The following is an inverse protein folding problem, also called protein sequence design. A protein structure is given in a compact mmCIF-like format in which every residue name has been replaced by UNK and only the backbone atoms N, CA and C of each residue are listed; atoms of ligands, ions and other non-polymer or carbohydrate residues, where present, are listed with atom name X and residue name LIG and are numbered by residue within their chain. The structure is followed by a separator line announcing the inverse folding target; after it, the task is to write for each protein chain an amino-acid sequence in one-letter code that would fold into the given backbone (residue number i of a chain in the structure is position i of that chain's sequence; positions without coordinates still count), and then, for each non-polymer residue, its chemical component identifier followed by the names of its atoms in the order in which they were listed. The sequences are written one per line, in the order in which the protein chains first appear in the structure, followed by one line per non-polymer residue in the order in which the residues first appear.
data_IF_096759696859
#
_entry.id   IF_096759696859
#
_cell.length_a   1.000
_cell.length_b   1.000
_cell.length_c   1.000
_cell.angle_alpha   90.00
_cell.angle_beta   90.00
_cell.angle_gamma   90.00
#
_symmetry.space_group_name_H-M   'P 1'
#
loop_
_entity.id
_entity.type
_entity.pdbx_description
1 polymer ?
#
# COMPACT_ATOMS: atom_id res chain seq x y z
N UNK A 1 27.00 21.37 -46.99
CA UNK A 1 27.48 20.37 -45.83
C UNK A 1 26.10 20.30 -44.93
N UNK A 2 25.50 18.56 -45.31
CA UNK A 2 24.31 18.87 -44.03
C UNK A 2 24.80 19.22 -42.64
N UNK A 3 23.92 19.76 -41.64
CA UNK A 3 24.29 20.19 -40.21
C UNK A 3 24.20 18.99 -39.27
N UNK A 4 25.18 18.30 -39.13
CA UNK A 4 25.52 16.83 -38.44
C UNK A 4 25.46 17.41 -37.04
N UNK A 5 25.58 18.52 -36.81
CA UNK A 5 25.35 18.74 -35.33
C UNK A 5 24.33 18.60 -35.07
N UNK A 6 23.04 18.76 -34.90
CA UNK A 6 21.99 18.42 -34.47
C UNK A 6 21.28 17.11 -34.60
N UNK A 7 22.19 16.38 -35.53
CA UNK A 7 21.54 14.87 -36.21
C UNK A 7 21.59 14.11 -34.60
N UNK A 8 20.06 13.54 -35.08
CA UNK A 8 19.84 12.17 -34.11
C UNK A 8 19.20 10.96 -34.78
N UNK A 9 19.43 9.72 -33.93
CA UNK A 9 18.41 9.39 -33.83
C UNK A 9 17.17 8.77 -32.91
N UNK A 10 15.85 8.99 -32.79
CA UNK A 10 15.26 8.78 -31.80
C UNK A 10 14.95 6.97 -31.67
N UNK A 11 14.53 6.83 -30.44
CA UNK A 11 14.72 5.47 -29.96
C UNK A 11 13.32 5.48 -28.76
N UNK A 12 12.28 4.35 -28.91
CA UNK A 12 11.36 4.21 -27.63
C UNK A 12 11.63 2.49 -27.27
N UNK A 13 11.51 2.90 -25.93
CA UNK A 13 11.58 0.96 -25.48
C UNK A 13 10.17 0.28 -25.56
N UNK A 14 10.31 -1.34 -26.02
CA UNK A 14 9.18 -1.54 -26.35
C UNK A 14 8.69 -2.78 -25.25
N UNK A 15 7.77 -3.53 -25.35
CA UNK A 15 7.61 -4.44 -24.14
C UNK A 15 8.51 -5.62 -23.52
N UNK A 16 9.17 -5.98 -24.86
CA UNK A 16 10.08 -7.09 -24.90
C UNK A 16 11.31 -6.24 -24.21
N UNK A 17 11.52 -4.97 -23.37
CA UNK A 17 12.81 -3.98 -23.12
C UNK A 17 13.59 -3.75 -24.07
N UNK A 18 13.57 -3.74 -25.51
CA UNK A 18 13.96 -3.60 -26.84
C UNK A 18 13.81 -1.91 -27.20
N UNK A 19 15.01 -1.33 -27.89
CA UNK A 19 15.00 0.04 -28.00
C UNK A 19 14.91 -0.11 -29.79
N UNK A 20 13.45 0.36 -29.82
CA UNK A 20 13.36 0.83 -31.71
C UNK A 20 13.16 1.93 -32.19
N UNK A 21 14.14 1.60 -33.27
CA UNK A 21 14.40 3.23 -34.02
C UNK A 21 13.32 3.51 -34.51
N UNK A 22 12.38 4.83 -34.30
CA UNK A 22 11.56 5.26 -34.90
C UNK A 22 12.01 6.45 -36.15
N UNK A 23 13.73 6.51 -36.44
CA UNK A 23 13.99 7.53 -37.64
C UNK A 23 14.92 8.32 -37.05
N UNK A 24 15.52 8.73 -38.03
CA UNK A 24 16.75 9.85 -37.94
C UNK A 24 16.29 11.14 -38.37
N UNK A 25 16.82 11.90 -37.57
CA UNK A 25 15.92 13.47 -37.75
C UNK A 25 16.79 14.74 -37.25
N UNK A 26 16.75 16.24 -37.11
CA UNK A 26 17.48 17.11 -36.67
C UNK A 26 16.42 17.62 -35.23
N UNK A 27 17.34 17.49 -34.20
CA UNK A 27 16.51 17.92 -32.82
C UNK A 27 16.60 19.21 -32.73
N UNK A 28 15.74 19.89 -32.03
CA UNK A 28 15.99 21.88 -31.81
C UNK A 28 15.02 21.59 -30.58
N UNK A 29 15.07 22.93 -29.53
CA UNK A 29 14.69 22.79 -28.61
C UNK A 29 13.71 24.21 -28.48
N UNK A 30 12.49 24.69 -28.23
CA UNK A 30 11.61 25.67 -28.57
C UNK A 30 10.39 25.84 -27.88
N UNK A 31 10.14 27.18 -27.84
CA UNK A 31 8.66 27.09 -26.83
C UNK A 31 7.70 26.83 -27.81
N UNK A 32 6.85 25.95 -27.26
CA UNK A 32 5.33 25.10 -27.50
C UNK A 32 4.33 25.67 -26.71
N UNK A 33 3.48 26.62 -27.77
CA UNK A 33 2.46 27.41 -27.16
C UNK A 33 1.14 26.44 -26.29
N UNK A 34 0.93 24.98 -27.31
CA UNK A 34 0.10 24.15 -27.15
C UNK A 34 0.62 23.38 -25.53
N UNK A 35 1.87 23.34 -25.47
CA UNK A 35 2.06 22.63 -24.24
C UNK A 35 2.79 23.17 -23.19
N UNK A 36 2.57 24.95 -23.85
CA UNK A 36 3.26 25.59 -22.49
C UNK A 36 4.46 26.01 -21.69
N UNK A 37 5.70 25.72 -23.00
CA UNK A 37 6.53 25.20 -22.20
C UNK A 37 7.86 24.95 -22.92
N UNK A 38 9.31 24.86 -22.83
CA UNK A 38 10.28 24.29 -23.54
C UNK A 38 10.35 22.86 -24.00
N UNK A 39 10.44 22.58 -25.28
CA UNK A 39 9.89 21.39 -25.74
C UNK A 39 11.43 20.70 -26.86
N UNK A 40 11.39 19.38 -26.84
CA UNK A 40 12.39 19.01 -27.49
C UNK A 40 11.83 18.61 -28.81
N UNK A 41 12.19 19.13 -29.93
CA UNK A 41 11.31 18.39 -31.40
C UNK A 41 12.65 18.16 -32.41
N UNK A 42 12.14 17.10 -33.14
CA UNK A 42 13.32 15.98 -34.08
C UNK A 42 12.19 16.33 -35.52
N UNK A 43 12.79 16.75 -36.04
CA UNK A 43 12.34 16.48 -37.46
C UNK A 43 12.89 15.63 -38.25
N UNK A 44 12.30 14.61 -39.05
CA UNK A 44 12.83 13.48 -40.05
C UNK A 44 13.50 14.23 -41.21
N UNK A 45 14.38 13.38 -41.60
CA UNK A 45 15.55 13.77 -42.40
C UNK A 45 14.69 13.38 -44.26
N UNK A 46 13.85 12.59 -43.96
CA UNK A 46 13.02 11.77 -45.10
C UNK A 46 12.11 12.67 -45.65
N UNK A 47 11.22 13.34 -44.75
CA UNK A 47 9.91 14.02 -45.83
C UNK A 47 9.96 15.53 -44.03
N UNK A 48 11.00 15.71 -43.57
CA UNK A 48 10.53 16.38 -42.14
C UNK A 48 9.10 16.16 -41.64
N UNK A 49 9.15 15.28 -41.44
CA UNK A 49 7.88 15.23 -40.59
C UNK A 49 8.15 15.16 -39.03
N UNK A 50 7.14 15.16 -38.14
CA UNK A 50 7.64 15.28 -36.47
C UNK A 50 7.91 14.18 -36.06
N UNK A 51 9.09 13.86 -36.04
CA UNK A 51 9.34 12.48 -34.80
C UNK A 51 9.08 12.60 -34.01
N UNK A 52 9.25 13.57 -32.72
CA UNK A 52 9.35 13.83 -31.48
C UNK A 52 8.90 15.03 -31.30
N UNK A 53 7.96 15.54 -30.53
CA UNK A 53 8.10 16.41 -29.61
C UNK A 53 7.35 16.49 -28.52
N UNK A 54 8.17 16.40 -27.23
CA UNK A 54 8.39 16.33 -25.67
C UNK A 54 9.06 17.70 -24.87
N UNK A 55 8.23 17.51 -23.97
CA UNK A 55 8.31 18.91 -23.03
C UNK A 55 8.84 18.41 -22.08
N UNK A 56 9.98 19.65 -22.35
CA UNK A 56 11.04 19.46 -21.10
C UNK A 56 10.03 19.47 -19.72
N UNK A 57 10.03 18.58 -18.73
CA UNK A 57 9.39 18.58 -17.47
C UNK A 57 10.18 19.09 -16.34
N UNK A 58 10.01 19.66 -15.27
CA UNK A 58 11.37 20.14 -14.42
C UNK A 58 11.05 18.43 -13.31
N UNK A 59 10.69 17.62 -13.40
CA UNK A 59 10.79 16.31 -12.75
C UNK A 59 10.59 14.69 -13.55
N UNK A 60 10.88 15.64 -14.78
CA UNK A 60 11.50 14.20 -15.57
C UNK A 60 13.00 14.34 -15.12
N UNK A 61 13.30 12.47 -15.19
CA UNK A 61 14.84 12.28 -15.22
C UNK A 61 15.35 12.19 -16.14
N UNK A 62 16.01 13.23 -17.18
CA UNK A 62 17.35 12.90 -18.26
C UNK A 62 18.35 12.66 -17.64
N UNK A 63 18.67 11.32 -17.99
CA UNK A 63 20.12 10.67 -18.27
C UNK A 63 21.12 11.13 -19.57
N UNK A 64 22.10 11.80 -19.28
CA UNK A 64 23.07 11.33 -20.42
C UNK A 64 24.03 10.64 -20.44
N UNK A 65 24.15 9.57 -21.03
CA UNK A 65 25.18 8.53 -21.24
C UNK A 65 25.96 8.44 -22.43
N UNK A 66 27.10 7.79 -22.26
CA UNK A 66 27.91 8.13 -23.35
C UNK A 66 28.50 8.83 -24.14
N UNK A 67 28.63 10.22 -23.79
CA UNK A 67 28.47 11.81 -23.96
C UNK A 67 27.57 12.19 -25.37
N UNK A 68 26.69 10.66 -26.07
CA UNK A 68 26.16 10.90 -27.40
C UNK A 68 24.60 10.35 -26.95
N UNK A 69 24.44 10.28 -25.90
CA UNK A 69 22.57 9.65 -25.55
C UNK A 69 22.06 10.99 -24.57
N UNK A 70 20.57 10.94 -24.64
CA UNK A 70 19.64 11.27 -23.54
C UNK A 70 18.66 10.43 -23.38
N UNK A 71 18.41 9.97 -22.26
CA UNK A 71 17.21 8.76 -22.20
C UNK A 71 16.72 9.59 -21.09
N UNK A 72 15.24 9.02 -21.26
CA UNK A 72 13.95 9.46 -20.11
C UNK A 72 12.84 8.73 -20.18
N UNK A 73 12.15 8.81 -19.26
CA UNK A 73 10.80 8.62 -19.25
C UNK A 73 9.84 9.60 -19.31
N UNK A 74 8.42 9.70 -20.54
CA UNK A 74 8.03 10.58 -20.94
C UNK A 74 6.49 10.02 -20.09
N UNK A 75 6.37 8.83 -19.65
CA UNK A 75 5.29 8.37 -18.82
C UNK A 75 5.45 6.92 -18.47
N UNK A 76 4.78 6.26 -17.83
CA UNK A 76 4.81 5.03 -16.92
C UNK A 76 4.50 4.12 -18.44
N UNK A 77 5.92 3.26 -18.20
CA UNK A 77 6.36 2.10 -19.39
C UNK A 77 6.61 2.93 -20.70
N UNK A 78 6.69 4.19 -21.13
CA UNK A 78 7.09 4.99 -22.26
C UNK A 78 8.31 5.69 -22.14
N UNK A 79 9.68 4.92 -22.50
CA UNK A 79 11.11 5.34 -22.47
C UNK A 79 11.45 6.05 -23.75
N UNK A 80 12.08 6.63 -23.91
CA UNK A 80 13.04 7.36 -24.86
C UNK A 80 14.43 7.56 -25.04
N UNK A 81 14.79 7.54 -26.08
CA UNK A 81 16.64 8.23 -26.14
C UNK A 81 16.55 8.79 -27.53
N UNK A 82 17.56 9.73 -27.04
CA UNK A 82 18.01 10.62 -28.89
C UNK A 82 19.41 10.32 -28.62
N UNK A 83 19.85 9.23 -29.96
CA UNK A 83 21.26 9.20 -30.24
C UNK A 83 21.74 10.25 -31.10
N UNK A 84 22.64 11.22 -30.71
CA UNK A 84 23.41 12.00 -31.09
C UNK A 84 24.80 11.94 -31.97
N UNK A 85 24.84 12.18 -33.50
CA UNK A 85 25.83 11.81 -33.97
C UNK A 85 26.88 12.41 -33.66
N UNK A 86 27.07 13.96 -32.91
CA UNK A 86 28.10 14.81 -32.57
C UNK A 86 27.52 14.82 -31.47
N UNK A 87 28.74 14.46 -30.00
CA UNK A 87 28.86 15.12 -28.67
C UNK A 87 28.58 16.69 -28.72
N UNK A 88 29.07 17.89 -29.33
CA UNK A 88 28.55 18.96 -29.39
C UNK A 88 27.06 19.14 -29.40
N UNK A 89 26.27 18.58 -30.27
CA UNK A 89 25.08 18.66 -30.19
C UNK A 89 24.42 17.91 -29.25
N UNK A 90 24.82 17.19 -28.98
CA UNK A 90 24.46 16.60 -27.19
C UNK A 90 24.83 17.40 -26.47
N UNK A 91 25.61 18.19 -25.95
CA UNK A 91 26.45 19.28 -24.97
C UNK A 91 25.36 20.45 -25.31
N UNK A 92 24.82 20.36 -26.39
CA UNK A 92 23.89 21.80 -26.03
C UNK A 92 22.36 21.59 -25.83
N UNK A 93 21.55 20.36 -26.13
CA UNK A 93 21.00 20.01 -26.02
C UNK A 93 20.53 19.63 -24.28
N UNK A 94 21.61 18.72 -23.99
CA UNK A 94 22.20 18.98 -22.87
C UNK A 94 22.04 20.28 -21.18
N UNK A 95 22.47 20.79 -21.71
CA UNK A 95 22.81 22.24 -21.20
C UNK A 95 21.19 22.87 -21.29
N UNK A 96 20.30 22.83 -22.56
CA UNK A 96 19.04 23.28 -22.47
C UNK A 96 18.25 22.53 -21.55
N UNK A 97 18.28 21.45 -21.40
CA UNK A 97 17.70 20.39 -20.57
C UNK A 97 17.89 20.86 -19.07
N UNK A 98 19.14 21.02 -18.99
CA UNK A 98 19.44 21.29 -17.30
C UNK A 98 19.27 22.78 -16.95
N UNK A 99 19.32 24.06 -17.87
CA UNK A 99 18.72 25.49 -18.16
C UNK A 99 17.11 25.66 -17.41
N UNK A 100 16.34 24.62 -18.25
CA UNK A 100 14.88 24.11 -17.76
C UNK A 100 14.47 24.09 -16.57
N UNK A 101 15.58 22.95 -16.07
CA UNK A 101 15.29 22.44 -14.71
C UNK A 101 16.19 23.10 -13.32
N UNK A 102 16.92 23.61 -13.96
CA UNK A 102 17.64 24.56 -12.68
C UNK A 102 18.97 23.33 -12.45
N UNK A 103 19.45 22.50 -12.93
CA UNK A 103 20.49 21.68 -12.51
C UNK A 103 21.71 22.19 -13.37
N UNK A 104 23.15 21.71 -12.66
CA UNK A 104 24.14 21.81 -13.10
C UNK A 104 24.21 20.93 -14.38
N UNK A 105 24.76 21.68 -15.72
CA UNK A 105 25.26 20.76 -16.56
C UNK A 105 26.44 19.89 -17.00
N UNK A 106 26.95 20.19 -15.65
CA UNK A 106 28.19 18.78 -15.54
C UNK A 106 27.25 17.80 -14.86
N UNK A 107 26.32 17.69 -14.01
CA UNK A 107 25.54 16.45 -14.40
C UNK A 107 25.55 15.76 -14.93
N UNK A 108 25.69 14.11 -15.03
CA UNK A 108 25.14 13.21 -15.85
C UNK A 108 23.84 12.75 -15.83
N UNK A 109 23.08 13.18 -14.55
CA UNK A 109 21.56 12.83 -14.26
C UNK A 109 21.03 14.18 -13.52
N UNK A 110 19.66 14.40 -14.44
CA UNK A 110 19.15 15.50 -13.93
C UNK A 110 18.11 15.66 -12.29
N UNK A 111 17.62 14.27 -12.66
CA UNK A 111 17.13 14.01 -10.87
C UNK A 111 17.72 12.48 -10.60
N UNK A 112 17.56 12.53 -9.24
CA UNK A 112 17.78 10.80 -8.81
C UNK A 112 16.78 9.96 -9.19
N UNK A 113 17.82 8.67 -9.96
CA UNK A 113 17.18 7.74 -10.20
C UNK A 113 15.80 7.13 -9.02
N UNK A 114 14.59 7.20 -8.80
CA UNK A 114 13.58 6.46 -7.79
C UNK A 114 14.39 4.92 -8.10
N UNK A 115 15.20 4.60 -6.99
CA UNK A 115 15.33 3.22 -6.86
C UNK A 115 14.79 2.64 -6.21
N UNK A 116 13.66 2.04 -6.65
CA UNK A 116 12.57 1.17 -5.55
C UNK A 116 12.97 0.32 -4.65
N UNK A 117 14.45 0.41 -4.79
CA UNK A 117 15.07 -0.76 -3.43
C UNK A 117 15.69 0.19 -2.59
N UNK A 118 16.08 1.46 -2.48
CA UNK A 118 16.62 2.25 -1.35
C UNK A 118 15.61 2.90 -0.63
N UNK A 119 15.38 2.14 0.92
CA UNK A 119 14.45 2.69 1.52
C UNK A 119 15.94 3.04 2.96
N UNK A 120 16.93 3.31 2.17
CA UNK A 120 17.94 3.76 3.26
C UNK A 120 19.10 4.92 2.55
N UNK A 121 18.55 6.14 2.71
CA UNK A 121 19.02 7.15 2.62
C UNK A 121 18.72 8.29 2.29
N UNK A 122 17.85 8.93 3.60
CA UNK A 122 17.71 10.19 3.75
C UNK A 122 19.40 10.48 4.28
N UNK A 123 19.81 11.17 3.07
CA UNK A 123 20.32 12.86 3.47
C UNK A 123 20.88 13.51 2.29
N UNK A 124 19.85 14.56 2.18
CA UNK A 124 20.43 16.11 1.95
C UNK A 124 19.92 16.62 0.77
N UNK A 125 18.51 16.49 0.35
CA UNK A 125 18.08 17.79 -0.72
C UNK A 125 18.82 19.03 -0.25
N UNK A 126 19.05 19.30 -1.59
CA UNK A 126 19.71 20.76 -1.36
C UNK A 126 19.05 21.97 -0.66
N UNK A 127 19.56 22.38 0.26
CA UNK A 127 18.83 23.28 1.47
C UNK A 127 18.38 24.52 0.56
N UNK A 128 17.39 24.78 0.08
CA UNK A 128 16.60 26.35 -0.17
C UNK A 128 16.74 26.19 1.80
N UNK A 129 18.04 26.52 2.58
CA UNK A 129 18.13 26.90 3.94
C UNK A 129 17.67 28.16 4.18
N UNK A 130 17.29 29.05 3.56
CA UNK A 130 16.70 30.11 4.01
C UNK A 130 15.04 30.59 4.31
N UNK A 131 14.27 28.94 4.13
CA UNK A 131 12.74 28.20 4.83
C UNK A 131 12.96 28.61 5.95
N UNK A 132 12.29 29.63 6.46
CA UNK A 132 11.52 30.30 7.93
C UNK A 132 11.63 28.55 8.40
N UNK A 133 12.15 28.65 9.14
CA UNK A 133 11.96 27.73 11.18
C UNK A 133 11.24 28.59 11.68
N UNK A 134 9.65 27.77 11.53
CA UNK A 134 8.88 28.32 12.44
C UNK A 134 9.42 28.29 13.73
N UNK A 135 9.32 28.96 14.97
CA UNK A 135 9.65 28.57 16.10
C UNK A 135 9.34 27.72 17.06
N UNK A 136 9.79 27.19 17.80
CA UNK A 136 9.19 25.57 18.42
C UNK A 136 7.42 25.93 19.00
N UNK A 137 7.29 27.20 18.95
CA UNK A 137 6.23 27.50 20.22
C UNK A 137 4.99 27.89 18.92
N UNK A 138 5.53 28.36 18.01
CA UNK A 138 4.59 29.47 16.72
C UNK A 138 3.27 28.38 16.70
N UNK A 139 3.22 27.03 16.51
CA UNK A 139 2.01 26.47 16.16
C UNK A 139 1.13 26.07 17.51
N UNK A 140 1.37 26.12 18.77
CA UNK A 140 0.80 26.32 19.89
C UNK A 140 0.53 27.88 20.17
N UNK A 141 1.23 29.15 19.81
CA UNK A 141 0.98 30.05 19.93
C UNK A 141 -0.86 30.50 19.28
N UNK A 142 -0.37 29.89 17.73
CA UNK A 142 -1.26 29.87 16.67
C UNK A 142 -2.97 29.03 16.82
N UNK A 143 -2.68 27.96 17.95
CA UNK A 143 -3.96 27.40 18.39
C UNK A 143 -4.40 27.84 19.49
N UNK A 144 -3.53 28.90 20.80
CA UNK A 144 -3.71 29.69 21.48
C UNK A 144 -5.20 31.03 20.63
N UNK A 145 -4.80 31.27 19.89
CA UNK A 145 -5.45 32.74 18.93
C UNK A 145 -6.91 31.32 18.10
N UNK A 146 -6.75 30.38 17.92
CA UNK A 146 -8.11 29.87 17.53
C UNK A 146 -8.54 29.71 18.60
N UNK A 147 -8.12 29.56 19.61
CA UNK A 147 -9.41 29.31 20.82
C UNK A 147 -9.83 30.25 20.90
N UNK A 148 -9.22 31.74 21.42
CA UNK A 148 -9.39 33.03 21.39
C UNK A 148 -10.60 33.54 20.87
N UNK A 149 -10.28 33.27 19.27
CA UNK A 149 -11.64 33.53 17.87
C UNK A 149 -12.76 32.74 18.19
N UNK A 150 -12.60 31.41 17.83
CA UNK A 150 -13.70 30.34 18.37
C UNK A 150 -14.51 30.78 19.72
N UNK A 151 -13.99 31.81 20.53
CA UNK A 151 -14.67 32.15 22.00
C UNK A 151 -15.11 33.47 21.55
N UNK A 152 -15.05 34.38 20.50
CA UNK A 152 -15.40 35.67 20.48
C UNK A 152 -16.24 35.33 18.98
N UNK A 153 -16.25 34.23 18.46
CA UNK A 153 -17.32 33.71 17.32
C UNK A 153 -16.72 34.72 15.97
N UNK A 154 -15.26 34.96 15.98
CA UNK A 154 -14.77 36.17 15.19
C UNK A 154 -14.23 35.15 14.22
N UNK A 155 -15.70 35.26 13.06
CA UNK A 155 -15.80 34.09 11.97
C UNK A 155 -14.28 34.80 10.80
N UNK A 156 -14.12 36.12 10.76
CA UNK A 156 -13.21 36.66 9.70
C UNK A 156 -11.69 35.93 10.17
N UNK A 157 -11.56 35.81 11.45
CA UNK A 157 -10.27 35.16 12.23
C UNK A 157 -9.64 33.94 12.00
N UNK A 158 -11.17 33.04 12.27
CA UNK A 158 -11.49 31.74 11.94
C UNK A 158 -10.98 31.49 10.46
N UNK A 159 -11.29 32.20 9.64
CA UNK A 159 -11.37 31.68 7.79
C UNK A 159 -9.64 31.76 7.97
N UNK A 160 -9.18 33.16 8.25
CA UNK A 160 -7.79 33.06 8.32
C UNK A 160 -6.91 31.95 8.89
N UNK A 161 -6.87 31.41 10.23
CA UNK A 161 -6.45 30.16 10.50
C UNK A 161 -6.85 29.15 9.92
N UNK A 162 -8.07 28.76 9.35
CA UNK A 162 -8.27 27.66 8.68
C UNK A 162 -7.26 27.28 7.46
N UNK A 163 -6.83 28.58 6.42
CA UNK A 163 -5.94 28.58 5.57
C UNK A 163 -5.00 28.87 5.82
N UNK A 164 -4.07 29.47 7.07
CA UNK A 164 -2.69 29.05 7.95
C UNK A 164 -2.50 27.75 8.18
N UNK A 165 -3.42 27.04 8.80
CA UNK A 165 -3.17 25.43 9.31
C UNK A 165 -3.20 24.58 8.14
N UNK A 166 -4.33 24.50 6.85
CA UNK A 166 -3.51 23.95 6.22
C UNK A 166 -2.76 23.97 4.80
N UNK A 167 -2.19 25.37 5.00
CA UNK A 167 -1.32 25.73 4.51
C UNK A 167 0.24 25.17 5.30
N UNK A 168 0.26 24.86 6.37
CA UNK A 168 1.17 24.54 7.33
C UNK A 168 1.48 22.70 7.02
N UNK A 169 0.09 22.56 6.97
CA UNK A 169 -0.33 20.95 6.52
C UNK A 169 0.57 20.96 5.71
N UNK A 170 0.54 21.29 3.94
CA UNK A 170 1.20 21.31 2.71
C UNK A 170 2.47 21.59 2.82
N UNK A 171 3.04 21.89 4.26
CA UNK A 171 4.88 22.15 3.80
C UNK A 171 5.21 20.80 4.04
N UNK A 172 4.55 19.85 4.71
CA UNK A 172 4.92 18.62 4.46
C UNK A 172 6.20 18.37 5.17
N UNK A 173 6.21 18.73 6.11
CA UNK A 173 7.48 18.99 7.12
C UNK A 173 7.17 18.19 8.62
N UNK A 174 8.12 17.27 8.97
CA UNK A 174 7.87 15.88 9.69
C UNK A 174 7.60 16.81 11.14
N UNK A 175 9.04 17.65 11.28
CA UNK A 175 8.87 18.49 13.17
C UNK A 175 7.65 19.39 13.34
N UNK A 176 6.70 19.57 12.22
CA UNK A 176 5.31 20.63 12.31
C UNK A 176 4.17 19.17 13.08
N UNK A 177 4.45 18.08 11.88
CA UNK A 177 3.39 17.33 12.29
C UNK A 177 3.28 16.62 13.43
N UNK A 178 5.10 16.87 14.38
CA UNK A 178 4.92 15.95 15.57
C UNK A 178 3.94 16.99 16.27
N UNK A 179 4.42 18.36 16.50
CA UNK A 179 4.00 19.53 17.43
C UNK A 179 2.26 19.40 16.97
N UNK A 180 1.81 19.48 15.48
CA UNK A 180 0.41 19.61 15.18
C UNK A 180 -0.65 18.73 15.67
N UNK A 181 0.07 17.35 15.63
CA UNK A 181 -0.33 15.71 15.68
C UNK A 181 -0.17 15.49 17.06
N UNK A 182 0.19 16.13 18.09
CA UNK A 182 0.39 15.99 19.83
C UNK A 182 -0.82 16.16 20.81
N UNK A 183 -1.03 15.34 21.11
CA UNK A 183 -2.36 15.00 21.60
C UNK A 183 -3.14 16.35 22.47
N UNK A 184 -2.35 17.10 22.72
CA UNK A 184 -2.73 18.39 23.35
C UNK A 184 -3.60 19.51 22.17
N UNK A 185 -2.98 19.54 21.23
CA UNK A 185 -3.06 20.23 19.53
C UNK A 185 -3.70 19.56 18.55
N UNK A 186 -3.93 18.25 18.79
CA UNK A 186 -4.86 17.94 17.32
C UNK A 186 -6.34 18.13 17.01
N UNK A 187 -6.86 18.15 18.30
CA UNK A 187 -8.17 18.53 18.31
C UNK A 187 -8.32 19.93 17.85
N UNK A 188 -7.66 20.66 18.18
CA UNK A 188 -7.53 22.45 18.08
C UNK A 188 -6.93 22.54 16.52
N UNK A 189 -6.24 21.49 15.91
CA UNK A 189 -5.81 21.95 14.87
C UNK A 189 -6.71 21.30 13.70
N UNK A 190 -8.01 20.09 14.11
CA UNK A 190 -9.02 19.81 13.45
C UNK A 190 -9.77 21.26 13.68
N UNK A 191 -10.53 21.51 14.84
CA UNK A 191 -11.15 22.91 14.89
C UNK A 191 -10.70 23.85 13.98
N UNK A 192 -9.36 23.91 13.66
CA UNK A 192 -9.09 25.02 12.40
C UNK A 192 -9.70 24.95 11.10
N UNK A 193 -9.19 23.39 11.03
CA UNK A 193 -10.01 22.87 9.72
C UNK A 193 -11.33 22.55 8.98
N UNK A 194 -12.06 22.95 10.94
CA UNK A 194 -13.87 22.79 10.53
C UNK A 194 -14.25 24.52 9.48
N UNK A 195 -13.32 25.21 9.67
CA UNK A 195 -13.56 26.17 9.35
C UNK A 195 -13.51 27.09 7.63
N UNK A 196 -13.72 25.88 6.39
CA UNK A 196 -13.29 25.92 5.30
C UNK A 196 -14.00 27.27 4.89
N UNK A 197 -13.49 28.43 4.07
CA UNK A 197 -14.06 29.84 3.54
C UNK A 197 -14.87 29.06 2.25
N UNK A 198 -14.62 27.72 1.55
CA UNK A 198 -15.50 27.69 0.78
C UNK A 198 -17.16 27.06 1.22
N UNK A 199 -17.34 26.61 1.95
CA UNK A 199 -18.79 26.45 2.77
C UNK A 199 -19.39 27.50 3.61
N UNK A 200 -20.74 27.23 3.34
CA UNK A 200 -22.02 27.95 3.90
C UNK A 200 -21.45 28.04 5.42
N UNK A 201 -21.49 26.68 5.94
CA UNK A 201 -21.36 26.48 7.53
C UNK A 201 -20.25 25.36 8.16
N UNK A 202 -19.97 25.84 9.16
CA UNK A 202 -18.68 24.42 9.50
C UNK A 202 -18.90 23.42 9.79
N UNK A 203 -17.60 22.84 9.33
CA UNK A 203 -18.09 21.08 9.21
C UNK A 203 -18.16 20.70 10.47
N UNK A 204 -18.32 19.84 11.40
CA UNK A 204 -18.22 19.21 12.71
C UNK A 204 -17.42 17.89 12.55
N UNK A 205 -16.46 18.21 12.53
CA UNK A 205 -14.91 16.99 12.32
C UNK A 205 -14.81 16.78 13.74
N UNK A 206 -14.86 17.92 15.03
CA UNK A 206 -14.46 17.50 16.39
C UNK A 206 -15.45 16.84 17.06
N UNK A 207 -16.62 17.05 16.71
CA UNK A 207 -18.19 16.39 17.19
C UNK A 207 -18.28 14.94 16.87
N UNK A 208 -17.37 14.64 15.33
CA UNK A 208 -17.13 13.40 14.91
C UNK A 208 -16.10 12.67 15.39
N UNK A 209 -15.27 12.84 15.91
CA UNK A 209 -14.03 12.29 16.25
C UNK A 209 -14.27 11.95 17.96
N UNK A 210 -14.93 12.77 18.20
CA UNK A 210 -15.18 12.95 20.14
C UNK A 210 -16.44 12.35 20.33
N UNK A 211 -17.58 11.91 19.21
CA UNK A 211 -19.07 11.50 20.09
C UNK A 211 -19.51 10.18 18.86
N UNK A 212 -19.31 10.65 18.33
CA UNK A 212 -19.29 9.67 16.97
C UNK A 212 -18.51 8.36 16.44
N UNK A 213 -17.41 8.69 16.45
CA UNK A 213 -16.35 7.62 16.28
C UNK A 213 -15.94 7.16 18.13
N UNK A 214 -16.67 5.75 18.06
CA UNK A 214 -16.11 5.00 19.12
C UNK A 214 -15.23 4.29 19.61
N UNK A 215 -14.31 4.68 19.85
CA UNK A 215 -12.91 3.49 20.15
C UNK A 215 -13.74 2.76 21.10
N UNK A 216 -13.38 1.32 20.28
CA UNK A 216 -13.78 -0.24 20.77
C UNK A 216 -12.40 -0.49 21.00
N UNK A 217 -12.16 -0.72 22.46
CA UNK A 217 -11.36 -1.73 23.22
C UNK A 217 -11.87 -3.28 23.46
N UNK A 218 -11.40 -4.40 22.95
CA UNK A 218 -11.30 -5.67 22.27
C UNK A 218 -11.27 -6.17 24.29
N UNK A 219 -9.80 -6.02 24.39
CA UNK A 219 -9.32 -6.16 26.11
C UNK A 219 -9.04 -4.59 26.23
N UNK A 220 -9.02 -4.06 27.27
CA UNK A 220 -8.47 -2.57 28.31
C UNK A 220 -7.12 -2.36 28.14
N UNK A 221 -7.03 -1.51 27.09
CA UNK A 221 -5.43 -1.25 27.03
C UNK A 221 -5.09 -0.61 28.24
N UNK A 222 -4.09 -0.89 28.80
CA UNK A 222 -3.23 -0.91 30.00
C UNK A 222 -2.31 0.76 29.44
N UNK A 223 -1.77 0.69 28.69
CA UNK A 223 -0.22 1.46 28.25
C UNK A 223 -1.24 2.53 27.74
N UNK A 224 -0.55 3.91 28.52
CA UNK A 224 -1.78 5.18 28.12
C UNK A 224 -0.70 5.52 26.79
N UNK A 225 0.38 4.83 26.26
CA UNK A 225 1.12 5.67 25.02
C UNK A 225 0.55 5.22 24.51
N UNK A 226 0.50 3.97 24.26
CA UNK A 226 -0.30 2.72 23.28
C UNK A 226 -1.67 3.43 22.57
N UNK A 227 -2.34 3.92 23.63
CA UNK A 227 -3.88 4.53 23.45
C UNK A 227 -3.46 5.72 23.08
N UNK A 228 -2.67 6.75 23.08
CA UNK A 228 -2.46 7.68 22.42
C UNK A 228 -1.62 7.92 21.26
N UNK A 229 -1.07 6.61 20.88
CA UNK A 229 -0.61 6.68 19.80
C UNK A 229 -1.96 5.91 18.69
N UNK A 230 -2.98 5.23 18.93
CA UNK A 230 -3.95 4.51 18.56
C UNK A 230 -4.76 5.99 18.27
N UNK A 231 -5.17 6.74 18.84
CA UNK A 231 -5.69 7.65 18.70
C UNK A 231 -5.39 8.94 17.60
N UNK A 232 -4.31 8.82 17.72
CA UNK A 232 -3.32 10.02 16.99
C UNK A 232 -3.23 9.01 15.58
N UNK A 233 -3.11 7.71 15.59
CA UNK A 233 -3.18 7.73 13.78
C UNK A 233 -4.31 7.87 13.23
N UNK A 234 -5.55 7.90 14.43
CA UNK A 234 -7.08 7.66 13.53
C UNK A 234 -7.64 8.75 13.37
N UNK A 235 -6.94 9.64 14.25
CA UNK A 235 -7.43 11.27 13.98
C UNK A 235 -6.42 12.02 12.71
N UNK A 236 -5.42 11.06 12.93
CA UNK A 236 -4.33 11.75 11.36
C UNK A 236 -4.47 11.20 10.14
N UNK A 237 -5.03 10.34 10.20
CA UNK A 237 -5.76 8.90 9.25
C UNK A 237 -6.87 9.70 9.00
N UNK A 238 -8.02 10.24 9.34
CA UNK A 238 -8.91 11.18 9.32
C UNK A 238 -8.90 12.40 8.98
N UNK A 239 -7.69 13.12 9.02
CA UNK A 239 -7.22 14.48 8.16
C UNK A 239 -7.08 13.77 6.87
N UNK A 240 -6.09 13.20 6.79
CA UNK A 240 -5.65 12.79 5.60
C UNK A 240 -6.90 12.15 4.65
N UNK A 241 -8.16 11.36 5.08
CA UNK A 241 -8.36 10.83 4.07
C UNK A 241 -10.14 11.68 3.86
N UNK A 242 -10.48 12.19 4.93
CA UNK A 242 -11.38 12.74 4.85
C UNK A 242 -11.76 14.43 4.97
N UNK A 243 -10.99 15.05 5.58
CA UNK A 243 -10.16 16.50 5.71
C UNK A 243 -9.48 16.73 4.72
N UNK A 244 -8.67 16.23 3.91
CA UNK A 244 -7.86 16.40 3.05
C UNK A 244 -7.63 15.50 1.91
N UNK A 245 -8.86 15.53 1.46
CA UNK A 245 -9.23 14.48 0.60
C UNK A 245 -8.24 14.54 -1.09
N UNK A 246 -7.55 13.84 -1.78
CA UNK A 246 -6.84 13.61 -2.71
C UNK A 246 -7.49 14.03 -3.84
N UNK A 247 -7.41 15.24 -4.24
CA UNK A 247 -8.36 15.56 -5.30
C UNK A 247 -8.01 14.68 -6.54
N UNK A 248 -7.08 14.16 -6.69
CA UNK A 248 -6.41 12.97 -7.98
C UNK A 248 -5.63 11.76 -7.67
N UNK A 249 -5.65 11.12 -8.71
CA UNK A 249 -4.51 10.00 -9.32
C UNK A 249 -3.77 10.32 -9.36
N UNK A 250 -3.36 11.42 -9.58
CA UNK A 250 -2.07 12.09 -10.19
C UNK A 250 -1.36 12.93 -9.24
N UNK A 251 -1.55 12.55 -7.53
CA UNK A 251 -1.18 13.76 -6.77
C UNK A 251 -0.77 12.90 -5.58
N UNK A 252 -0.25 11.58 -6.12
CA UNK A 252 0.27 10.50 -4.92
C UNK A 252 1.21 11.24 -3.76
N UNK A 253 1.74 12.15 -4.38
CA UNK A 253 3.10 12.53 -3.32
C UNK A 253 3.04 13.95 -2.62
N UNK A 254 1.83 14.35 -2.41
CA UNK A 254 1.23 15.63 -2.51
C UNK A 254 1.17 15.42 -0.38
N UNK A 255 1.43 14.82 -0.01
CA UNK A 255 1.27 14.62 1.38
C UNK A 255 2.38 13.35 2.05
N UNK A 256 3.12 13.20 1.11
CA UNK A 256 3.94 11.67 1.69
C UNK A 256 4.51 11.63 3.39
N UNK A 257 5.06 12.95 3.83
CA UNK A 257 5.63 13.08 5.08
C UNK A 257 4.13 12.33 6.08
N UNK A 258 2.85 13.17 5.90
CA UNK A 258 1.62 12.95 6.33
C UNK A 258 1.42 10.93 6.46
N UNK A 259 1.57 10.03 5.35
CA UNK A 259 1.46 8.89 4.98
C UNK A 259 2.96 8.53 5.68
N UNK A 260 3.73 8.80 5.79
CA UNK A 260 5.10 8.33 6.99
C UNK A 260 4.96 8.14 8.06
N UNK A 261 3.79 9.43 8.37
CA UNK A 261 3.87 9.40 9.34
C UNK A 261 2.93 8.71 10.53
N UNK A 262 1.66 8.58 10.05
CA UNK A 262 0.56 7.47 9.79
C UNK A 262 1.41 5.60 9.64
N UNK A 263 2.31 5.59 8.66
CA UNK A 263 2.90 4.87 8.41
C UNK A 263 3.78 4.09 9.93
N UNK A 264 4.44 4.93 10.41
CA UNK A 264 5.34 5.25 11.54
C UNK A 264 4.71 4.68 12.69
N UNK A 265 3.99 5.52 12.86
CA UNK A 265 2.87 5.23 14.01
C UNK A 265 2.03 3.51 14.00
N UNK A 266 1.82 3.37 12.92
CA UNK A 266 1.26 1.84 12.61
C UNK A 266 2.14 0.55 13.10
N UNK A 267 3.68 1.22 12.35
CA UNK A 267 4.94 0.04 13.12
C UNK A 267 5.03 -0.41 14.56
N UNK A 268 4.95 1.32 15.19
CA UNK A 268 5.03 1.33 16.45
C UNK A 268 3.91 0.71 17.45
N UNK A 269 2.66 1.01 16.72
CA UNK A 269 0.94 0.05 17.45
C UNK A 269 1.86 -1.37 17.50
N UNK A 270 2.12 -1.74 16.38
CA UNK A 270 2.33 -3.24 16.04
C UNK A 270 3.26 -3.83 16.98
N UNK A 271 4.60 -2.93 17.08
CA UNK A 271 5.58 -3.34 17.80
C UNK A 271 5.03 -3.22 19.34
N UNK A 272 4.44 -2.41 19.96
CA UNK A 272 3.53 -2.07 21.50
C UNK A 272 2.92 -2.96 21.67
N UNK A 273 1.75 -3.76 20.95
CA UNK A 273 1.29 -4.58 21.20
C UNK A 273 1.76 -5.82 20.87
N UNK A 274 2.53 -6.46 20.26
CA UNK A 274 3.32 -7.59 20.10
C UNK A 274 4.70 -8.17 21.35
N UNK A 275 4.97 -6.90 22.17
CA UNK A 275 5.76 -7.14 23.28
C UNK A 275 4.49 -6.82 24.38
N UNK A 276 3.36 -6.97 24.20
CA UNK A 276 2.64 -7.33 25.40
C UNK A 276 2.06 -8.27 25.64
N UNK A 277 2.94 -9.59 25.87
CA UNK A 277 2.72 -11.20 25.95
C UNK A 277 1.11 -11.41 27.33
N UNK A 278 0.81 -10.03 27.95
CA UNK A 278 -0.24 -10.36 28.80
C UNK A 278 -1.63 -10.24 27.93
N UNK A 279 -1.64 -8.87 27.02
CA UNK A 279 -2.81 -8.36 26.56
C UNK A 279 -3.11 -9.54 25.22
N UNK A 280 -2.21 -10.22 24.64
CA UNK A 280 -1.98 -11.09 23.22
C UNK A 280 -2.64 -12.54 23.70
N UNK A 281 -1.70 -12.80 24.76
CA UNK A 281 -2.62 -14.32 25.63
C UNK A 281 -3.88 -13.79 26.23
N UNK A 282 -4.35 -12.90 26.62
CA UNK A 282 -5.65 -13.10 27.19
C UNK A 282 -6.63 -12.56 26.02
N UNK A 283 -6.37 -12.08 24.54
CA UNK A 283 -7.05 -12.03 23.87
C UNK A 283 -7.20 -13.08 22.79
N UNK A 284 -6.34 -14.25 22.63
CA UNK A 284 -6.39 -15.42 22.66
C UNK A 284 -7.12 -16.49 23.30
N UNK A 285 -6.98 -16.49 24.49
CA UNK A 285 -8.15 -17.18 25.79
C UNK A 285 -9.30 -16.76 25.46
N UNK A 286 -9.62 -15.53 24.93
CA UNK A 286 -11.14 -14.77 24.84
C UNK A 286 -11.52 -15.61 23.51
N UNK A 287 -10.60 -15.46 22.30
CA UNK A 287 -10.55 -15.53 21.54
C UNK A 287 -11.33 -17.31 21.22
N UNK A 288 -10.73 -17.91 21.72
CA UNK A 288 -10.93 -19.60 21.79
C UNK A 288 -11.49 -20.51 23.04
N UNK A 289 -12.95 -19.67 23.83
CA UNK A 289 -12.90 -19.44 25.00
C UNK A 289 -14.71 -20.11 24.01
N UNK A 290 -14.84 -21.17 24.44
CA UNK A 290 -16.79 -21.55 23.98
C UNK A 290 -17.56 -20.69 24.83
N UNK A 291 -17.40 -20.27 25.69
CA UNK A 291 -18.26 -19.24 26.57
C UNK A 291 -18.14 -17.95 26.08
N UNK A 292 -16.99 -17.43 25.34
CA UNK A 292 -17.32 -16.01 24.68
C UNK A 292 -18.49 -16.04 23.59
N UNK A 293 -19.24 -14.45 24.26
CA UNK A 293 -20.54 -14.51 23.44
C UNK A 293 -20.17 -13.65 21.85
N UNK A 294 -20.68 -14.38 21.01
CA UNK A 294 -21.11 -14.25 19.24
C UNK A 294 -20.34 -13.10 19.04
N UNK A 295 -20.97 -11.72 19.41
CA UNK A 295 -20.91 -10.22 19.57
C UNK A 295 -19.20 -9.56 20.06
N UNK A 296 -18.79 -10.40 21.04
CA UNK A 296 -17.18 -10.48 21.42
C UNK A 296 -16.78 -10.91 20.78
N UNK A 297 -16.78 -12.22 20.32
CA UNK A 297 -16.13 -13.43 19.08
C UNK A 297 -15.38 -12.05 17.68
N UNK A 298 -16.58 -11.68 17.46
CA UNK A 298 -16.34 -10.50 16.26
C UNK A 298 -15.58 -9.71 16.45
N UNK A 299 -15.74 -8.77 17.48
CA UNK A 299 -14.70 -7.92 17.97
C UNK A 299 -13.28 -8.77 18.53
N UNK A 300 -13.01 -9.25 18.78
CA UNK A 300 -11.54 -9.95 18.47
C UNK A 300 -11.09 -10.33 17.29
N UNK A 301 -11.77 -11.15 16.77
CA UNK A 301 -11.21 -11.78 15.49
C UNK A 301 -11.31 -9.82 14.49
N UNK A 302 -11.97 -9.12 14.30
CA UNK A 302 -11.49 -7.59 13.75
C UNK A 302 -10.27 -7.58 14.52
N UNK A 303 -10.12 -7.34 15.79
CA UNK A 303 -9.09 -7.04 15.79
C UNK A 303 -7.65 -8.12 15.55
N UNK A 304 -7.80 -9.48 15.50
CA UNK A 304 -6.81 -9.67 14.31
C UNK A 304 -6.79 -9.71 13.46
N UNK A 305 -7.79 -9.36 12.71
CA UNK A 305 -7.89 -8.64 11.39
C UNK A 305 -6.85 -7.45 11.03
N UNK A 306 -7.37 -6.12 11.64
CA UNK A 306 -6.53 -4.88 11.29
C UNK A 306 -5.41 -5.07 11.87
N UNK A 307 -4.79 -6.08 13.14
CA UNK A 307 -3.40 -6.53 13.73
C UNK A 307 -2.93 -6.53 12.63
N UNK A 308 -2.78 -7.92 11.96
CA UNK A 308 -2.42 -8.58 11.32
C UNK A 308 -2.57 -7.60 9.84
N UNK A 309 -3.35 -6.69 9.05
CA UNK A 309 -3.41 -5.82 8.06
C UNK A 309 -2.06 -4.69 8.61
N UNK A 310 -1.59 -4.01 9.92
CA UNK A 310 -1.06 -3.19 10.15
C UNK A 310 0.50 -4.26 10.04
N UNK A 311 0.66 -5.65 10.00
CA UNK A 311 1.99 -6.04 9.96
C UNK A 311 2.60 -6.19 8.42
N UNK A 312 1.63 -5.46 7.67
CA UNK A 312 2.26 -5.38 6.36
C UNK A 312 3.16 -4.09 6.17
N UNK A 313 3.06 -3.17 7.16
CA UNK A 313 4.00 -1.84 7.66
C UNK A 313 5.22 -2.13 7.81
N UNK A 314 5.32 -3.56 8.66
CA UNK A 314 6.77 -4.41 9.43
C UNK A 314 7.68 -4.78 7.84
N UNK A 315 8.70 -4.11 8.48
CA UNK A 315 10.01 -4.73 7.39
C UNK A 315 9.97 -6.27 7.95
N UNK A 316 10.20 -7.14 6.80
CA UNK A 316 10.61 -8.80 6.53
C UNK A 316 10.95 -8.91 7.79
N UNK A 317 11.74 -9.00 8.62
CA UNK A 317 12.20 -9.59 9.49
C UNK A 317 11.48 -9.18 10.73
N UNK A 318 10.73 -8.47 11.58
CA UNK A 318 9.92 -7.81 12.03
C UNK A 318 8.97 -8.69 12.39
N UNK A 319 8.47 -8.60 10.72
CA UNK A 319 7.18 -9.22 10.07
C UNK A 319 7.25 -11.04 10.49
N UNK A 320 8.49 -11.41 9.98
CA UNK A 320 8.90 -12.97 10.38
C UNK A 320 8.35 -12.96 11.85
N UNK A 321 8.99 -12.29 12.68
CA UNK A 321 9.34 -12.59 14.04
C UNK A 321 7.61 -12.26 14.68
N UNK A 322 6.74 -11.23 14.11
CA UNK A 322 5.45 -10.81 14.51
C UNK A 322 4.37 -12.47 14.41
N UNK A 323 4.62 -13.09 13.00
CA UNK A 323 3.80 -14.31 12.59
C UNK A 323 4.00 -15.31 13.52
N UNK A 324 5.62 -15.63 13.96
CA UNK A 324 6.00 -16.33 14.87
C UNK A 324 5.45 -16.67 16.21
N UNK A 325 5.14 -14.79 16.86
CA UNK A 325 4.40 -14.21 17.86
C UNK A 325 3.02 -15.47 18.02
N UNK A 326 2.20 -14.77 17.23
CA UNK A 326 1.02 -15.35 16.52
C UNK A 326 1.13 -17.18 17.03
N UNK A 327 1.66 -17.58 15.91
CA UNK A 327 1.36 -18.70 15.69
C UNK A 327 1.93 -19.25 17.58
N UNK A 328 3.07 -19.17 17.51
CA UNK A 328 3.04 -19.63 19.32
C UNK A 328 1.73 -19.75 20.55
N UNK A 329 1.28 -18.42 20.01
CA UNK A 329 0.17 -18.00 21.26
C UNK A 329 -1.33 -18.92 20.53
N UNK A 330 -1.09 -19.68 19.48
CA UNK A 330 -2.27 -20.02 18.79
C UNK A 330 -3.26 -19.47 17.83
N UNK A 331 -2.63 -18.64 17.00
CA UNK A 331 -3.45 -18.63 15.89
C UNK A 331 -4.15 -19.06 14.95
N UNK A 332 -3.41 -20.18 14.62
CA UNK A 332 -4.02 -21.22 13.60
C UNK A 332 -5.03 -22.21 14.41
N UNK A 333 -4.98 -22.60 14.95
CA UNK A 333 -6.35 -23.10 16.15
C UNK A 333 -7.05 -22.38 16.48
N UNK A 334 -6.95 -21.12 16.47
CA UNK A 334 -7.97 -20.20 16.80
C UNK A 334 -8.90 -19.89 15.49
N UNK A 335 -7.96 -19.63 13.94
CA UNK A 335 -8.59 -19.69 12.81
C UNK A 335 -9.44 -21.13 12.60
N UNK A 336 -8.86 -22.23 13.00
CA UNK A 336 -10.17 -23.53 13.15
C UNK A 336 -11.36 -23.41 13.55
N UNK A 337 -11.43 -23.08 14.82
CA UNK A 337 -12.55 -22.91 15.45
C UNK A 337 -13.49 -21.53 14.59
N UNK A 338 -12.59 -20.68 14.30
CA UNK A 338 -14.02 -19.41 13.65
C UNK A 338 -13.84 -19.61 12.32
N UNK A 339 -12.81 -20.06 11.24
CA UNK A 339 -13.77 -20.79 10.14
C UNK A 339 -14.84 -21.32 10.15
N UNK A 340 -15.34 -22.24 11.05
CA UNK A 340 -15.98 -23.23 11.42
C UNK A 340 -17.37 -22.33 11.71
N UNK A 341 -17.48 -21.44 12.52
CA UNK A 341 -18.38 -20.51 12.70
C UNK A 341 -19.75 -20.20 11.55
N UNK A 342 -21.25 -20.33 11.68
CA UNK A 342 -21.81 -20.45 10.79
C UNK A 342 -22.15 -18.59 10.20
N UNK A 343 -21.02 -17.64 11.48
CA UNK A 343 -21.04 -16.49 11.03
C UNK A 343 -20.62 -15.73 9.73
N UNK A 344 -20.79 -15.43 8.93
CA UNK A 344 -20.09 -14.57 7.60
C UNK A 344 -19.14 -14.17 7.68
N UNK A 345 -19.90 -13.12 8.88
CA UNK A 345 -18.32 -11.73 8.30
C UNK A 345 -17.56 -12.36 9.52
N UNK A 346 -17.59 -13.01 10.78
CA UNK A 346 -16.64 -13.90 11.35
C UNK A 346 -15.51 -14.48 10.13
N UNK A 347 -16.33 -15.66 9.68
CA UNK A 347 -15.45 -16.83 8.76
C UNK A 347 -14.64 -15.20 7.68
N UNK A 348 -15.62 -14.36 7.40
CA UNK A 348 -15.04 -13.24 6.19
C UNK A 348 -13.55 -12.58 6.72
N UNK A 349 -13.56 -12.21 8.07
CA UNK A 349 -12.49 -11.78 8.77
C UNK A 349 -11.29 -12.83 9.01
N UNK A 350 -11.68 -14.23 9.39
CA UNK A 350 -10.74 -15.08 9.33
C UNK A 350 -10.33 -15.09 8.71
N UNK A 351 -10.80 -15.51 6.89
CA UNK A 351 -10.18 -15.71 5.69
C UNK A 351 -8.96 -14.71 5.47
N UNK A 352 -9.57 -13.58 6.14
CA UNK A 352 -8.51 -12.37 5.85
C UNK A 352 -7.01 -12.51 6.71
N UNK A 353 -7.41 -12.76 8.44
CA UNK A 353 -6.24 -13.05 8.61
C UNK A 353 -5.39 -14.71 8.54
N UNK A 354 -6.04 -15.58 8.11
CA UNK A 354 -5.51 -16.65 7.51
C UNK A 354 -4.98 -16.62 5.69
N UNK A 355 -5.12 -15.56 5.38
CA UNK A 355 -4.09 -14.87 3.91
C UNK A 355 -3.01 -14.12 4.15
N UNK A 356 -3.01 -13.30 5.23
CA UNK A 356 -1.63 -12.88 6.11
C UNK A 356 -0.71 -14.35 6.19
N UNK A 357 -1.41 -14.91 6.81
CA UNK A 357 -0.49 -16.00 7.32
C UNK A 357 -0.07 -16.92 6.25
N UNK A 358 -0.76 -17.29 5.01
CA UNK A 358 -0.42 -18.06 3.93
C UNK A 358 0.66 -17.08 3.41
N UNK A 359 0.13 -16.01 3.05
CA UNK A 359 1.28 -14.71 2.32
C UNK A 359 2.74 -14.66 2.41
N UNK A 360 2.60 -14.48 3.99
CA UNK A 360 4.35 -13.70 4.77
C UNK A 360 5.19 -15.54 5.48
N UNK A 361 3.74 -16.80 5.75
CA UNK A 361 4.53 -17.26 6.39
C UNK A 361 4.14 -18.80 5.93
N UNK A 362 4.02 -19.36 4.72
CA UNK A 362 2.86 -20.07 4.14
C UNK A 362 3.74 -21.77 4.78
N UNK A 363 5.32 -21.88 4.76
CA UNK A 363 5.84 -23.11 5.34
C UNK A 363 5.26 -22.92 7.04
N UNK A 364 4.95 -22.04 7.50
CA UNK A 364 4.51 -22.20 9.41
C UNK A 364 3.14 -22.63 9.31
N UNK A 365 2.05 -22.15 8.22
CA UNK A 365 0.87 -22.86 8.31
C UNK A 365 1.04 -24.25 8.03
N UNK A 366 1.89 -25.10 7.02
CA UNK A 366 2.09 -26.14 6.82
C UNK A 366 2.76 -26.80 7.92
N UNK A 367 3.64 -26.25 8.58
CA UNK A 367 4.17 -27.02 9.77
C UNK A 367 3.26 -27.70 10.35
N UNK A 368 1.98 -26.40 11.05
CA UNK A 368 1.01 -26.30 12.04
C UNK A 368 -0.14 -27.69 11.57
N UNK A 369 -0.45 -27.94 10.25
CA UNK A 369 -1.27 -28.93 9.25
C UNK A 369 -1.20 -30.19 9.81
N UNK A 370 0.31 -30.58 9.61
CA UNK A 370 1.47 -31.25 9.52
C UNK A 370 1.19 -32.11 11.16
N UNK A 371 0.72 -31.33 12.13
CA UNK A 371 0.98 -31.55 13.34
C UNK A 371 -0.14 -31.90 13.87
N UNK A 372 -1.69 -31.80 13.32
CA UNK A 372 -2.73 -31.73 13.43
C UNK A 372 -2.63 -33.17 13.97
N UNK A 373 -3.83 -33.64 15.39
CA UNK A 373 -3.69 -34.79 15.12
C UNK A 373 -4.62 -36.02 14.11
N UNK A 374 -3.86 -36.75 13.33
CA UNK A 374 -4.24 -37.43 12.63
C UNK A 374 -5.64 -38.91 13.31
N UNK A 375 -5.78 -38.27 14.29
CA UNK A 375 -7.23 -39.17 14.98
C UNK A 375 -8.45 -38.74 14.88
N UNK A 376 -8.76 -37.35 14.37
CA UNK A 376 -9.66 -36.79 14.66
C UNK A 376 -10.62 -37.18 13.15
N UNK A 377 -11.85 -37.17 12.91
CA UNK A 377 -12.30 -37.12 11.81
C UNK A 377 -11.71 -36.10 11.15
N UNK A 378 -11.56 -36.43 9.79
CA UNK A 378 -10.98 -35.71 8.42
C UNK A 378 -11.60 -34.44 8.28
N UNK A 379 -12.52 -34.45 8.50
CA UNK A 379 -13.43 -32.85 8.85
C UNK A 379 -13.20 -32.15 9.72
N UNK A 380 -12.20 -31.70 10.59
CA UNK A 380 -11.86 -30.86 11.66
C UNK A 380 -10.49 -30.23 11.04
N UNK A 381 -9.92 -30.85 10.02
CA UNK A 381 -8.39 -30.31 10.04
C UNK A 381 -8.72 -29.08 9.21
N UNK A 382 -7.76 -28.00 9.17
CA UNK A 382 -7.94 -26.32 9.12
C UNK A 382 -8.08 -26.42 7.58
N UNK A 383 -7.58 -27.24 6.84
CA UNK A 383 -7.39 -27.13 5.35
C UNK A 383 -8.53 -27.72 4.92
N UNK A 384 -9.10 -28.35 5.47
CA UNK A 384 -10.70 -29.21 5.42
C UNK A 384 -11.88 -28.60 5.50
N UNK A 385 -11.68 -27.93 6.17
CA UNK A 385 -12.72 -26.38 6.59
C UNK A 385 -11.80 -25.59 5.83
N UNK A 386 -11.19 -25.03 5.24
CA UNK A 386 -11.11 -24.15 4.27
C UNK A 386 -11.48 -24.79 2.99
N UNK A 387 -11.39 -26.04 2.52
CA UNK A 387 -11.95 -26.62 1.48
C UNK A 387 -13.52 -26.77 1.22
N UNK A 388 -14.10 -27.08 2.16
CA UNK A 388 -15.29 -27.32 2.70
C UNK A 388 -16.05 -25.74 2.58
N UNK A 389 -15.21 -24.77 2.80
CA UNK A 389 -15.97 -23.34 3.39
C UNK A 389 -15.70 -22.82 1.32
N UNK A 390 -14.83 -22.82 1.06
CA UNK A 390 -14.43 -22.49 -0.77
C UNK A 390 -16.08 -23.38 -1.46
N UNK A 391 -16.09 -24.54 -1.02
CA UNK A 391 -16.56 -25.33 -2.12
C UNK A 391 -18.66 -25.15 -2.01
N UNK A 392 -18.67 -24.72 -0.56
CA UNK A 392 -19.77 -24.31 0.05
C UNK A 392 -20.22 -22.63 0.05
N UNK A 393 -19.76 -21.77 -0.72
CA UNK A 393 -19.81 -20.51 -0.82
C UNK A 393 -20.88 -20.03 -1.41
N UNK A 394 -21.54 -19.14 -0.55
CA UNK A 394 -22.96 -18.53 -1.02
C UNK A 394 -22.87 -17.44 -2.37
N UNK A 395 -21.42 -16.34 -2.22
CA UNK A 395 -21.57 -15.58 -2.38
C UNK A 395 -21.99 -15.81 -4.50
N UNK A 396 -22.85 -15.25 -5.04
CA UNK A 396 -22.98 -15.21 -6.15
C UNK A 396 -21.45 -14.42 -7.36
N UNK A 397 -20.77 -14.20 -6.60
CA UNK A 397 -19.41 -13.63 -7.02
C UNK A 397 -18.47 -14.76 -7.13
N UNK A 398 -18.78 -15.33 -5.93
CA UNK A 398 -17.84 -16.27 -5.36
C UNK A 398 -16.65 -15.50 -5.08
N UNK A 399 -16.48 -14.34 -4.26
CA UNK A 399 -15.48 -13.80 -3.94
C UNK A 399 -14.51 -14.42 -2.78
N UNK A 400 -15.41 -15.15 -2.10
CA UNK A 400 -14.36 -15.68 -0.98
C UNK A 400 -13.85 -16.92 -1.44
N UNK A 401 -14.98 -17.80 -2.25
CA UNK A 401 -14.04 -19.17 -2.69
C UNK A 401 -12.62 -18.55 -3.57
N UNK A 402 -12.80 -17.94 -4.57
CA UNK A 402 -11.56 -17.45 -5.21
C UNK A 402 -10.46 -17.27 -4.51
N UNK A 403 -10.90 -16.31 -3.17
CA UNK A 403 -9.89 -16.03 -2.43
C UNK A 403 -9.16 -17.26 -1.66
N UNK A 404 -9.91 -17.81 -1.25
CA UNK A 404 -9.70 -19.57 -0.43
C UNK A 404 -8.67 -20.49 -1.69
N UNK A 405 -9.51 -20.39 -3.12
CA UNK A 405 -8.59 -21.18 -4.26
C UNK A 405 -6.76 -20.98 -4.01
N UNK A 406 -7.17 -19.68 -4.58
CA UNK A 406 -5.37 -18.72 -4.23
C UNK A 406 -5.10 -18.74 -3.05
N UNK A 407 -5.17 -19.39 -1.60
CA UNK A 407 -4.31 -19.52 -0.58
C UNK A 407 -4.06 -21.01 -0.63
N UNK A 408 -5.29 -22.15 -1.10
CA UNK A 408 -5.05 -23.07 -1.23
C UNK A 408 -4.18 -23.45 -2.40
N UNK A 409 -3.88 -22.75 -3.33
CA UNK A 409 -2.91 -22.76 -4.57
C UNK A 409 -1.44 -22.51 -3.95
N UNK A 410 -1.27 -21.43 -3.09
CA UNK A 410 0.21 -21.06 -2.73
C UNK A 410 0.34 -21.96 -1.65
N UNK A 411 -0.86 -22.91 -0.80
CA UNK A 411 -0.18 -23.54 0.14
C UNK A 411 1.00 -24.58 -0.41
N UNK A 412 -0.37 -25.22 -1.86
CA UNK A 412 0.05 -26.94 -2.59
C UNK A 412 1.26 -25.92 -3.28
N UNK A 413 1.44 -25.27 -3.83
CA UNK A 413 2.44 -24.66 -5.18
C UNK A 413 4.15 -25.57 -4.83
N UNK A 414 4.42 -26.76 -5.11
CA UNK A 414 5.80 -26.99 -5.16
C UNK A 414 6.98 -25.58 -5.30
N UNK A 415 6.89 -24.72 -5.80
CA UNK A 415 8.00 -24.00 -6.18
C UNK A 415 8.13 -22.58 -4.80
N UNK A 416 7.06 -23.23 -4.22
CA UNK A 416 7.52 -22.17 -3.06
C UNK A 416 8.04 -22.69 -2.11
N UNK A 417 8.14 -24.22 -1.95
CA UNK A 417 8.61 -24.86 -1.10
C UNK A 417 10.18 -25.63 -0.89
N UNK A 418 10.94 -24.19 -1.79
CA UNK A 418 12.41 -24.53 -1.76
C UNK A 418 13.44 -24.26 -1.30
N UNK A 419 13.19 -24.09 0.28
CA UNK A 419 14.02 -23.74 1.51
C UNK A 419 14.86 -24.37 1.85
N UNK A 420 16.15 -24.41 1.51
CA UNK A 420 17.43 -25.13 1.62
C UNK A 420 17.38 -25.68 2.88
N UNK A 421 16.44 -25.34 4.24
CA UNK A 421 16.76 -25.83 5.47
C UNK A 421 15.12 -27.05 5.76
N UNK A 422 14.55 -26.90 4.85
CA UNK A 422 13.25 -27.90 4.62
C UNK A 422 13.15 -28.70 3.36
N UNK A 423 14.31 -29.80 3.16
CA UNK A 423 14.26 -30.28 1.96
C UNK A 423 13.28 -31.60 2.16
N UNK A 424 12.99 -31.56 3.13
CA UNK A 424 11.45 -33.18 3.09
C UNK A 424 10.48 -32.03 3.30
N UNK A 425 10.07 -30.91 3.71
CA UNK A 425 8.72 -30.48 3.81
C UNK A 425 7.92 -30.68 2.63
N UNK A 426 8.32 -30.61 1.63
CA UNK A 426 7.80 -30.56 -0.35
C UNK A 426 7.15 -32.07 -0.25
N UNK A 427 7.85 -33.31 0.02
CA UNK A 427 7.79 -34.77 -0.33
C UNK A 427 6.62 -34.76 1.28
N UNK A 428 6.37 -34.05 2.48
CA UNK A 428 5.80 -34.90 3.75
C UNK A 428 4.45 -33.86 3.43
N UNK A 429 4.47 -32.57 3.16
CA UNK A 429 3.38 -31.81 3.08
C UNK A 429 2.19 -32.15 1.99
N UNK A 430 2.61 -32.72 0.74
CA UNK A 430 2.18 -33.24 -0.44
C UNK A 430 1.44 -34.69 -0.23
N UNK A 431 2.32 -35.11 0.64
CA UNK A 431 1.90 -36.53 0.83
C UNK A 431 1.00 -36.50 1.62
N UNK A 432 1.12 -35.57 3.00
CA UNK A 432 -0.34 -35.18 3.38
C UNK A 432 -1.58 -34.65 3.00
N UNK A 433 -1.25 -33.58 1.81
CA UNK A 433 -2.55 -33.29 1.52
C UNK A 433 -3.18 -34.66 0.68
N UNK A 434 -2.46 -34.94 0.42
CA UNK A 434 -2.82 -36.09 -1.18
C UNK A 434 -4.04 -36.96 -0.58
N UNK A 435 -3.05 -37.51 1.13
CA UNK A 435 -4.02 -38.24 1.99
C UNK A 435 -5.15 -38.19 2.37
N UNK A 436 -4.99 -36.89 3.01
CA UNK A 436 -6.25 -36.24 3.75
C UNK A 436 -6.97 -35.16 3.58
N UNK A 437 -6.66 -34.73 2.52
CA UNK A 437 -7.55 -33.03 1.77
C UNK A 437 -8.02 -33.71 0.51
N UNK A 438 -7.33 -34.49 -0.45
CA UNK A 438 -7.75 -34.20 -1.68
C UNK A 438 -9.13 -35.04 -1.81
N UNK A 439 -9.56 -36.19 -0.78
CA UNK A 439 -10.77 -36.26 -1.14
C UNK A 439 -11.70 -35.68 -1.08
N UNK A 440 -11.96 -34.84 -0.08
CA UNK A 440 -12.61 -33.73 0.39
C UNK A 440 -12.41 -32.48 -0.38
N UNK A 441 -11.99 -32.56 -1.42
CA UNK A 441 -11.48 -31.71 -2.27
C UNK A 441 -12.33 -32.06 -3.48
N UNK A 442 -12.30 -33.13 -4.06
CA UNK A 442 -12.99 -33.96 -5.14
C UNK A 442 -13.95 -33.96 -4.71
N UNK A 443 -14.80 -34.54 -3.69
CA UNK A 443 -16.48 -34.73 -3.71
C UNK A 443 -17.24 -34.10 -4.55
N UNK A 444 -17.52 -32.71 -4.77
CA UNK A 444 -17.92 -32.07 -5.71
C UNK A 444 -17.84 -32.59 -7.27
N UNK A 445 -16.48 -32.99 -7.97
CA UNK A 445 -16.30 -33.60 -8.92
C UNK A 445 -16.84 -34.82 -9.00
N UNK A 446 -16.37 -35.87 -8.15
CA UNK A 446 -17.06 -37.06 -8.08
C UNK A 446 -18.58 -37.35 -8.00
N UNK A 447 -19.60 -36.50 -7.39
CA UNK A 447 -20.74 -36.35 -7.70
C UNK A 447 -21.27 -35.71 -8.65
N UNK A 448 -20.92 -34.86 -9.42
CA UNK A 448 -21.31 -34.57 -10.57
C UNK A 448 -20.88 -35.65 -11.93
N UNK A 449 -20.13 -36.55 -11.42
CA UNK A 449 -19.85 -37.82 -12.33
C UNK A 449 -21.26 -38.77 -12.14
N UNK A 450 -21.55 -38.74 -10.75
CA UNK A 450 -22.49 -40.05 -10.47
C UNK A 450 -24.11 -39.76 -11.21
N UNK A 451 -24.32 -38.60 -10.98
CA UNK A 451 -25.64 -38.10 -12.19
C UNK A 451 -25.82 -38.12 -13.50
N UNK A 452 -24.45 -38.15 -13.99
CA UNK A 452 -24.36 -38.62 -15.44
C UNK A 452 -25.14 -40.01 -16.09
N UNK A 453 -24.15 -41.27 -14.66
CA UNK A 453 -24.29 -42.07 -15.22
C UNK A 453 -25.96 -42.70 -14.73
N UNK A 454 -27.19 -41.86 -14.55
CA UNK A 454 -28.29 -42.23 -14.01
C UNK A 454 -29.29 -41.28 -15.04
N UNK A 455 -28.93 -40.58 -16.05
CA UNK A 455 -29.80 -39.95 -17.20
C UNK A 455 -29.34 -40.72 -18.60
N UNK A 456 -28.42 -41.63 -19.01
CA UNK A 456 -28.33 -42.58 -19.73
C UNK A 456 -28.55 -44.20 -19.76
N UNK A 457 -29.77 -44.31 -18.55
CA UNK A 457 -30.06 -46.10 -18.25
C UNK A 457 -31.34 -45.76 -18.97
N UNK A 458 -32.45 -44.80 -19.14
CA UNK A 458 -33.77 -44.56 -19.11
C UNK A 458 -34.46 -44.49 -20.59
N UNK A 459 -33.31 -44.68 -21.91
CA UNK A 459 -33.82 -45.10 -23.72
C UNK A 459 -33.78 -46.33 -23.75
N UNK A 460 -34.04 -46.74 -23.25
CA UNK A 460 -33.81 -48.98 -24.05
C UNK A 460 -35.35 -49.42 -23.34
N UNK A 461 -36.23 -49.23 -24.49
CA UNK A 461 -37.46 -50.21 -24.38
C UNK A 461 -38.59 -49.46 -24.23
N UNK A 462 -39.71 -49.97 -24.47
CA UNK A 462 -40.01 -50.75 -25.85
C UNK A 462 -41.42 -49.92 -26.76
N UNK A 463 -41.29 -50.31 -27.84
CA UNK A 463 -42.55 -50.09 -29.19
C UNK A 463 -43.73 -49.18 -28.90
#
# INVERSE_FOLDING_TARGET
MSDTRRRVKVYTLNEDRQWDDRGTGHVSSTFVERLKGISLLVRAESDGSLLLESKISPNTAYQKQQDTLIVWSEAENYDLALSFQEKAGCDEIWEKICQVQGKDPALEITQDPIDESEEERFEEMPETSHLVELPPCYMKKLLQLFQVCEDLDNREGLHHLYEIVRGVLFLNKAALFEVMFSDDCIMDVVGCLEFDPSLVQPKKHREFLTKTAKFKEVIPITDSELRQKIHQTYRVQYIQDIILPTPSVFEENFLSTLTSFIFFNKVEIVSMLQEDEKFLTEVFAQLTDEATEDSKRRELVNFFKEFCAFSQTLQPQNRDAFFKTLANLGILPALEIVMGMDDLQVRAAATDIFSYLVEFSPSMVREFVMQEPQQTDDDVLLINVVIKQMICDSDPELGGAVQLMGLLRTLIDPENMLAPTNKTEKTEFLSFFYKYCMQVLTVPLLASTVDEKNCKGEQGGTL
#
